data_IF_374934746752
#
_entry.id   IF_374934746752
#
_cell.length_a   1.000
_cell.length_b   1.000
_cell.length_c   1.000
_cell.angle_alpha   90.00
_cell.angle_beta   90.00
_cell.angle_gamma   90.00
#
_symmetry.space_group_name_H-M   'P 1'
#
loop_
_entity.id
_entity.type
_entity.pdbx_description
1 polymer ?
#
# COMPACT_ATOMS: atom_id res chain seq x y z
N UNK A 1 -8.87 9.07 -14.22
CA UNK A 1 -7.29 9.64 -13.75
C UNK A 1 -7.89 9.77 -11.99
N UNK A 2 -7.35 8.61 -11.74
CA UNK A 2 -7.19 8.92 -10.07
C UNK A 2 -6.59 10.03 -9.55
N UNK A 3 -7.46 10.56 -8.41
CA UNK A 3 -6.71 11.59 -7.66
C UNK A 3 -5.57 11.14 -6.83
N UNK A 4 -4.54 12.36 -7.22
CA UNK A 4 -3.74 11.96 -5.84
C UNK A 4 -3.52 11.76 -4.87
N UNK A 5 -4.46 12.83 -4.12
CA UNK A 5 -4.85 12.56 -3.03
C UNK A 5 -5.35 11.25 -2.13
N UNK A 6 -6.77 11.21 -3.39
CA UNK A 6 -7.40 10.15 -2.72
C UNK A 6 -6.47 8.39 -3.44
N UNK A 7 -5.73 8.39 -3.86
CA UNK A 7 -4.51 7.41 -4.19
C UNK A 7 -3.62 7.64 -2.87
N UNK A 8 -3.39 8.72 -2.17
CA UNK A 8 -2.67 8.59 -0.90
C UNK A 8 -3.40 8.03 0.38
N UNK A 9 -4.50 8.49 0.61
CA UNK A 9 -5.56 8.03 1.45
C UNK A 9 -5.59 6.51 1.42
N UNK A 10 -5.84 6.38 0.04
CA UNK A 10 -6.03 4.58 -0.13
C UNK A 10 -4.54 3.71 0.47
N UNK A 11 -3.43 4.32 -0.72
CA UNK A 11 -2.61 3.86 0.36
C UNK A 11 -1.91 3.84 1.75
N UNK A 12 -2.13 4.66 2.70
CA UNK A 12 -2.05 5.06 3.84
C UNK A 12 -3.07 4.55 4.55
N UNK A 13 -4.34 4.28 4.45
CA UNK A 13 -5.29 3.38 4.78
C UNK A 13 -4.77 1.76 5.02
N UNK A 14 -4.34 1.09 3.27
CA UNK A 14 -4.01 -0.67 3.31
C UNK A 14 -2.97 -0.64 4.61
N UNK A 15 -1.99 0.37 4.79
CA UNK A 15 -0.88 0.15 5.50
C UNK A 15 -1.28 0.05 6.92
N UNK A 16 -2.15 1.02 7.19
CA UNK A 16 -2.61 1.23 8.62
C UNK A 16 -3.43 -0.08 8.63
N UNK A 17 -4.20 -0.63 7.95
CA UNK A 17 -5.23 -1.88 8.12
C UNK A 17 -4.16 -3.42 8.60
N UNK A 18 -2.60 -3.18 7.77
CA UNK A 18 -1.59 -3.90 7.70
C UNK A 18 -0.72 -4.04 9.17
N UNK A 19 -1.18 -2.98 10.12
CA UNK A 19 -0.51 -2.28 11.34
C UNK A 19 0.89 -2.00 10.99
N UNK A 20 1.46 -1.70 9.64
CA UNK A 20 2.52 -1.05 9.24
C UNK A 20 2.73 0.56 8.71
N UNK A 21 3.49 1.05 8.70
CA UNK A 21 3.91 2.20 7.98
C UNK A 21 5.18 2.32 6.83
N UNK A 22 4.99 3.35 6.13
CA UNK A 22 6.14 3.64 4.95
C UNK A 22 7.57 4.17 5.96
N UNK A 23 8.53 3.34 5.78
CA UNK A 23 9.86 3.08 5.90
C UNK A 23 10.17 4.89 5.24
N UNK A 24 10.27 5.51 4.07
CA UNK A 24 10.25 6.63 2.91
C UNK A 24 9.18 7.47 3.12
N UNK A 25 9.53 8.59 2.17
CA UNK A 25 8.58 9.58 2.17
C UNK A 25 7.43 8.83 1.35
N UNK A 26 6.29 9.44 1.23
CA UNK A 26 5.03 8.38 -0.11
C UNK A 26 4.72 8.95 -1.08
N UNK A 27 5.63 10.15 -1.12
CA UNK A 27 5.85 11.09 -2.48
C UNK A 27 5.74 10.44 -3.51
N UNK A 28 7.10 9.28 -2.90
CA UNK A 28 8.14 8.08 -4.40
C UNK A 28 7.30 7.33 -4.77
N UNK A 29 6.21 6.65 -3.97
CA UNK A 29 5.00 5.55 -4.26
C UNK A 29 4.19 6.14 -4.53
N UNK A 30 3.48 7.61 -4.56
CA UNK A 30 2.58 8.29 -5.36
C UNK A 30 3.02 8.37 -6.55
N UNK A 31 4.23 8.56 -7.48
CA UNK A 31 4.40 9.23 -8.40
C UNK A 31 4.93 7.71 -9.27
N UNK A 32 4.87 6.35 -8.60
CA UNK A 32 5.04 5.14 -9.21
C UNK A 32 4.26 4.56 -9.28
N UNK A 33 3.14 4.41 -8.31
CA UNK A 33 2.12 3.47 -8.32
C UNK A 33 1.37 4.10 -9.60
N UNK A 34 0.67 4.48 -9.76
CA UNK A 34 -0.39 5.00 -11.50
C UNK A 34 0.41 4.35 -12.89
N UNK A 35 1.75 4.68 -12.81
CA UNK A 35 2.72 4.06 -13.45
C UNK A 35 3.22 2.32 -13.95
N UNK A 36 2.82 1.75 -12.73
CA UNK A 36 3.91 0.81 -12.63
C UNK A 36 2.46 -0.38 -12.07
N UNK A 37 1.52 0.05 -11.70
CA UNK A 37 0.92 -0.88 -11.10
C UNK A 37 0.69 -2.01 -9.92
N UNK A 38 2.67 -1.95 -9.52
CA UNK A 38 2.62 -2.80 -8.38
C UNK A 38 4.15 -1.96 -8.06
N UNK A 39 4.75 -2.00 -6.74
CA UNK A 39 5.26 -1.38 -6.30
C UNK A 39 6.01 -1.75 -4.85
N UNK A 40 7.04 -2.48 -4.90
CA UNK A 40 8.19 -3.07 -3.52
C UNK A 40 7.82 -1.58 -2.95
N UNK A 41 7.75 -1.42 -1.75
CA UNK A 41 8.37 -0.96 -0.81
C UNK A 41 9.12 -1.04 1.07
N UNK A 42 9.58 -0.64 1.37
CA UNK A 42 9.91 -0.80 2.82
C UNK A 42 9.23 0.01 3.74
N UNK A 43 8.59 -0.84 4.69
CA UNK A 43 7.89 -0.37 6.05
C UNK A 43 8.38 -0.86 7.15
N UNK A 44 7.52 -0.35 7.87
CA UNK A 44 8.13 -0.22 9.44
C UNK A 44 6.61 -1.17 9.83
N UNK A 45 6.98 -2.06 11.00
CA UNK A 45 5.96 -2.64 11.66
C UNK A 45 5.73 -2.25 13.09
N UNK A 46 4.74 -3.03 13.71
CA UNK A 46 4.57 -2.22 15.04
C UNK A 46 5.56 -2.68 16.15
N UNK A 47 6.48 -3.10 15.53
CA UNK A 47 8.03 -3.95 16.31
C UNK A 47 8.97 -2.85 16.16
N UNK A 48 8.69 -2.01 14.90
CA UNK A 48 9.76 -0.99 14.27
C UNK A 48 10.88 -1.68 13.82
N UNK A 49 10.78 -2.58 13.25
CA UNK A 49 11.45 -3.84 12.30
C UNK A 49 10.86 -3.76 10.70
N UNK A 50 11.96 -3.56 9.91
CA UNK A 50 11.88 -2.83 9.02
C UNK A 50 11.49 -4.46 7.63
N UNK A 51 10.53 -4.80 7.31
CA UNK A 51 9.33 -5.20 6.41
C UNK A 51 9.13 -4.81 4.97
N UNK A 52 9.63 -5.95 3.83
CA UNK A 52 9.22 -5.47 2.39
C UNK A 52 7.49 -5.83 2.34
N UNK A 53 7.11 -5.05 1.83
CA UNK A 53 5.57 -5.15 1.12
C UNK A 53 5.71 -4.65 -0.37
N UNK A 54 4.08 -5.51 -1.10
CA UNK A 54 3.87 -5.13 -2.48
C UNK A 54 2.68 -4.38 -2.28
N UNK A 55 2.75 -2.86 -2.85
CA UNK A 55 1.74 -2.50 -2.92
C UNK A 55 0.94 -2.31 -4.28
N UNK A 56 -0.24 -2.83 -4.91
CA UNK A 56 -0.76 -2.95 -5.97
C UNK A 56 -2.26 -2.04 -6.16
N UNK A 57 -1.87 -1.43 -7.54
CA UNK A 57 -3.11 -0.75 -7.92
C UNK A 57 -3.82 -1.65 -9.26
N UNK A 58 -5.13 -1.66 -8.77
CA UNK A 58 -5.80 -2.57 -10.13
C UNK A 58 -6.72 -1.62 -11.45
N UNK A 59 -7.02 -2.17 -12.13
CA UNK A 59 -7.95 -1.34 -13.17
C UNK A 59 -9.34 -0.19 -12.49
N UNK A 60 -9.35 -0.70 -11.54
CA UNK A 60 -11.00 0.10 -10.52
C UNK A 60 -10.06 1.07 -9.94
N UNK A 61 -9.10 1.12 -9.48
CA UNK A 61 -8.27 2.22 -8.98
C UNK A 61 -8.00 1.91 -7.50
N UNK A 62 -8.26 0.59 -6.94
CA UNK A 62 -8.50 -0.42 -5.78
C UNK A 62 -6.72 -0.53 -5.40
N UNK A 63 -6.84 0.03 -3.96
CA UNK A 63 -5.14 -0.26 -3.46
C UNK A 63 -4.89 -1.49 -2.48
N UNK A 64 -3.82 -2.52 -2.73
CA UNK A 64 -3.87 -3.52 -1.85
C UNK A 64 -2.73 -3.70 -1.51
N UNK A 65 -2.28 -4.22 -0.31
CA UNK A 65 -0.76 -4.48 0.23
C UNK A 65 -0.57 -6.04 0.42
N UNK A 66 0.55 -6.58 0.13
CA UNK A 66 0.83 -7.60 0.85
C UNK A 66 2.66 -8.15 1.14
N UNK A 67 2.48 -8.42 2.49
CA UNK A 67 3.52 -8.57 3.31
C UNK A 67 4.88 -9.22 2.86
N UNK A 68 5.67 -9.40 2.83
CA UNK A 68 6.66 -10.36 1.72
C UNK A 68 6.70 -11.83 3.17
N UNK A 69 5.80 -11.65 4.56
CA UNK A 69 5.72 -12.53 5.60
C UNK A 69 4.72 -13.06 5.10
N UNK A 70 3.58 -12.85 4.15
CA UNK A 70 2.56 -13.63 3.98
C UNK A 70 2.25 -14.59 3.29
N UNK A 71 1.08 -15.53 3.49
CA UNK A 71 0.77 -16.72 3.31
C UNK A 71 0.40 -16.16 1.83
N UNK A 72 0.58 -17.04 0.71
CA UNK A 72 0.29 -16.61 -1.05
C UNK A 72 -0.55 -16.05 -1.24
N UNK A 73 -1.74 -16.15 -0.75
CA UNK A 73 -3.17 -15.90 -1.25
C UNK A 73 -3.16 -14.50 -0.52
N UNK A 74 -2.49 -14.19 0.65
CA UNK A 74 -3.11 -12.69 2.03
C UNK A 74 -2.85 -11.67 1.33
N UNK A 75 -3.76 -10.92 0.92
CA UNK A 75 -3.94 -9.84 0.36
C UNK A 75 -5.03 -8.87 1.10
N UNK A 76 -4.65 -7.43 1.62
CA UNK A 76 -5.65 -6.59 2.17
C UNK A 76 -5.93 -5.57 0.99
N UNK A 77 -7.36 -5.69 1.02
CA UNK A 77 -7.60 -4.58 0.25
C UNK A 77 -9.37 -3.70 1.56
N UNK A 78 -8.78 -2.73 1.17
CA UNK A 78 -9.63 -2.02 2.30
C UNK A 78 -10.59 -0.82 1.31
N UNK A 79 -10.94 -1.46 0.15
CA UNK A 79 -11.55 -0.43 -0.76
C UNK A 79 -13.31 -0.24 -0.07
N UNK A 80 -13.38 -1.22 0.40
CA UNK A 80 -14.61 -1.36 1.54
C UNK A 80 -14.93 0.09 2.67
N UNK A 81 -13.57 0.26 3.09
CA UNK A 81 -13.53 1.25 3.90
C UNK A 81 -13.51 2.95 3.58
N UNK A 82 -14.33 2.79 2.26
CA UNK A 82 -14.37 4.05 2.19
C UNK A 82 -15.46 4.83 2.82
N UNK A 83 -14.54 5.74 3.59
CA UNK A 83 -15.73 7.08 4.21
C UNK A 83 -16.23 8.14 3.42
#
# INVERSE_FOLDING_TARGET
MIDQAELMKSVLAVLQARNVSLSESPTRILMMLPTRLRVNVTVIDAQNEPLTATLMLDQEGQVTCKLATDPADTVVDISRYRV
#
